data_IF_551723450474
#
_entry.id   IF_551723450474
#
_cell.length_a   1.000
_cell.length_b   1.000
_cell.length_c   1.000
_cell.angle_alpha   90.00
_cell.angle_beta   90.00
_cell.angle_gamma   90.00
#
_symmetry.space_group_name_H-M   'P 1'
#
loop_
_entity.id
_entity.type
_entity.pdbx_description
1 polymer ?
#
# COMPACT_ATOMS: atom_id res chain seq x y z
N UNK A 1 -1.61 20.76 13.27
CA UNK A 1 -0.39 20.18 12.30
C UNK A 1 -0.62 19.72 10.72
N UNK A 2 -1.94 18.45 10.83
CA UNK A 2 -1.77 17.37 10.03
C UNK A 2 -2.65 18.36 9.04
N UNK A 3 -3.56 19.57 9.68
CA UNK A 3 -4.32 20.10 8.27
C UNK A 3 -3.68 20.97 7.31
N UNK A 4 -2.82 21.70 7.65
CA UNK A 4 -1.71 22.71 6.62
C UNK A 4 -1.02 21.80 5.86
N UNK A 5 -0.49 20.18 6.55
CA UNK A 5 0.17 19.56 5.77
C UNK A 5 -0.71 19.21 4.54
N UNK A 6 -1.90 18.59 4.57
CA UNK A 6 -3.12 18.09 3.96
C UNK A 6 -3.33 19.45 3.10
N UNK A 7 -3.30 20.82 3.22
CA UNK A 7 -3.82 21.92 2.53
C UNK A 7 -2.62 22.47 1.58
N UNK A 8 -1.53 22.22 1.98
CA UNK A 8 -0.26 22.72 1.32
C UNK A 8 0.25 21.06 0.51
N UNK A 9 -0.39 20.30 0.99
CA UNK A 9 0.12 19.09 0.01
C UNK A 9 -1.52 19.02 -1.66
N UNK A 10 -2.71 19.35 -0.95
CA UNK A 10 -3.14 19.93 -2.24
C UNK A 10 -3.84 21.13 -2.87
N UNK A 11 -2.85 21.77 -2.30
CA UNK A 11 -2.18 23.12 -3.03
C UNK A 11 -1.04 22.79 -4.09
N UNK A 12 0.04 21.84 -3.84
CA UNK A 12 0.83 21.53 -4.54
C UNK A 12 0.31 20.70 -5.64
N UNK A 13 -0.74 20.01 -5.44
CA UNK A 13 -1.03 18.86 -6.20
C UNK A 13 -1.66 19.85 -7.66
N UNK A 14 -2.35 20.82 -7.11
CA UNK A 14 -3.30 21.52 -7.87
C UNK A 14 -2.61 22.92 -8.69
N UNK A 15 -1.52 22.87 -8.11
CA UNK A 15 -0.80 23.54 -9.31
C UNK A 15 0.40 22.61 -9.75
N UNK A 16 0.32 21.43 -9.73
CA UNK A 16 0.69 20.45 -10.59
C UNK A 16 -0.40 20.12 -12.05
N UNK A 17 -1.27 20.30 -11.62
CA UNK A 17 -2.36 19.87 -12.48
C UNK A 17 -2.87 21.10 -13.44
N UNK A 18 -2.65 22.54 -12.89
CA UNK A 18 -2.83 23.71 -13.93
C UNK A 18 -1.19 24.20 -14.11
N UNK A 19 0.07 23.31 -14.05
CA UNK A 19 0.81 23.58 -14.80
C UNK A 19 1.24 23.68 -16.37
N UNK A 20 1.81 24.58 -17.19
CA UNK A 20 1.76 24.73 -18.72
C UNK A 20 3.11 24.08 -18.80
N UNK A 21 3.68 24.03 -18.39
CA UNK A 21 5.14 23.66 -18.69
C UNK A 21 5.92 22.33 -18.14
N UNK A 22 6.73 21.32 -18.68
CA UNK A 22 7.60 20.24 -17.53
C UNK A 22 8.02 20.68 -16.50
N UNK A 23 8.53 22.24 -16.61
CA UNK A 23 9.57 23.13 -15.24
C UNK A 23 8.33 23.50 -14.29
N UNK A 24 7.51 23.61 -14.62
CA UNK A 24 6.26 24.00 -13.64
C UNK A 24 5.45 22.82 -12.86
N UNK A 25 5.46 21.50 -13.39
CA UNK A 25 5.45 20.23 -12.77
C UNK A 25 6.27 19.96 -12.14
N UNK A 26 8.16 19.94 -12.15
CA UNK A 26 8.68 19.69 -11.42
C UNK A 26 8.89 20.14 -10.28
N UNK A 27 8.80 21.72 -11.02
CA UNK A 27 8.88 22.85 -9.31
C UNK A 27 7.56 22.82 -8.02
N UNK A 28 6.23 22.18 -8.73
CA UNK A 28 5.41 21.32 -7.77
C UNK A 28 5.67 20.72 -7.11
N UNK A 29 6.62 19.36 -8.06
CA UNK A 29 7.16 18.40 -7.20
C UNK A 29 7.81 18.90 -6.12
N UNK A 30 8.83 19.49 -6.73
CA UNK A 30 9.78 19.57 -5.94
C UNK A 30 9.23 20.81 -3.90
N UNK A 31 8.25 21.38 -4.25
CA UNK A 31 7.46 22.14 -3.45
C UNK A 31 6.69 21.05 -2.95
N UNK A 32 5.88 19.77 -3.47
CA UNK A 32 5.62 18.78 -2.52
C UNK A 32 6.46 17.88 -1.85
N UNK A 33 7.83 17.60 -2.11
CA UNK A 33 8.36 16.87 -1.35
C UNK A 33 9.35 17.88 -0.29
N UNK A 34 9.40 18.77 -0.10
CA UNK A 34 10.15 19.74 0.12
C UNK A 34 8.78 19.87 1.70
N UNK A 35 7.28 20.20 1.39
CA UNK A 35 6.70 19.81 2.36
C UNK A 35 6.28 18.74 2.81
N UNK A 36 6.85 17.78 2.48
CA UNK A 36 6.47 16.29 3.04
C UNK A 36 7.81 16.02 3.91
N UNK A 37 9.07 16.94 3.63
CA UNK A 37 10.29 16.75 4.49
C UNK A 37 9.83 17.29 5.66
N UNK A 38 9.90 18.96 5.38
CA UNK A 38 9.01 19.49 6.83
C UNK A 38 8.55 19.18 7.67
N UNK A 39 7.62 18.28 7.06
CA UNK A 39 6.33 17.76 8.00
C UNK A 39 6.74 16.40 8.80
N UNK A 40 7.67 15.44 8.36
CA UNK A 40 8.16 14.53 8.89
C UNK A 40 9.75 15.15 9.95
N UNK A 41 10.21 16.26 9.67
CA UNK A 41 10.99 17.23 11.09
C UNK A 41 10.06 17.54 11.69
N UNK A 42 9.09 17.98 11.57
CA UNK A 42 8.07 18.64 12.63
C UNK A 42 7.36 17.60 13.07
N UNK A 43 7.39 16.14 13.09
CA UNK A 43 6.70 15.12 13.73
C UNK A 43 8.20 14.78 14.56
N UNK A 44 9.62 14.54 14.08
CA UNK A 44 10.51 14.72 15.29
C UNK A 44 10.69 15.66 16.38
N UNK A 45 10.32 16.98 15.63
CA UNK A 45 10.21 18.34 16.81
C UNK A 45 9.44 17.79 17.98
N UNK A 46 7.85 17.63 17.60
CA UNK A 46 6.94 17.73 18.29
C UNK A 46 6.59 17.20 19.19
N UNK A 47 7.77 15.41 19.01
CA UNK A 47 7.38 14.19 19.66
C UNK A 47 6.50 14.07 19.25
N UNK A 48 6.72 12.15 19.33
CA UNK A 48 5.36 11.03 18.97
C UNK A 48 4.80 11.02 20.01
N UNK A 49 3.55 10.38 19.73
CA UNK A 49 2.27 10.60 20.15
C UNK A 49 1.45 11.94 20.79
N UNK A 50 1.50 12.93 19.91
CA UNK A 50 0.63 14.08 19.97
C UNK A 50 -0.63 14.05 19.44
N UNK A 51 -1.25 14.64 19.38
CA UNK A 51 -2.69 14.61 18.53
C UNK A 51 -2.98 15.47 18.33
N UNK A 52 -3.53 15.79 16.92
CA UNK A 52 -3.65 17.18 16.80
C UNK A 52 -4.81 18.18 16.97
N UNK A 53 -4.46 19.07 16.73
CA UNK A 53 -5.00 19.84 17.30
C UNK A 53 -7.19 19.73 16.88
N UNK A 54 -7.13 18.96 15.73
CA UNK A 54 -9.02 18.47 15.72
C UNK A 54 -9.07 17.21 16.36
N UNK A 55 -8.13 17.00 17.12
CA UNK A 55 -8.72 15.10 17.76
C UNK A 55 -8.75 13.94 16.80
N UNK A 56 -8.98 14.34 15.50
CA UNK A 56 -8.61 13.10 14.41
C UNK A 56 -7.40 12.55 13.65
N UNK A 57 -6.51 12.91 14.21
CA UNK A 57 -5.07 12.99 14.18
C UNK A 57 -4.28 12.63 15.48
N UNK A 58 -3.67 11.34 15.20
CA UNK A 58 -2.29 10.94 15.96
C UNK A 58 -0.85 10.61 15.18
N UNK A 59 -0.20 10.74 16.05
CA UNK A 59 1.15 10.58 15.26
C UNK A 59 2.29 9.38 16.16
N UNK A 60 1.57 8.16 15.67
CA UNK A 60 1.44 7.02 16.48
C UNK A 60 3.34 6.68 15.88
N UNK A 61 4.23 6.00 16.41
CA UNK A 61 5.06 5.38 15.98
C UNK A 61 5.08 4.48 14.73
N UNK A 62 4.13 3.61 14.32
CA UNK A 62 4.25 2.72 13.35
C UNK A 62 3.13 3.44 12.25
N UNK A 63 2.84 4.80 12.21
CA UNK A 63 2.18 6.13 11.43
C UNK A 63 3.66 6.59 10.67
N UNK A 64 4.26 6.91 11.48
CA UNK A 64 5.38 7.87 11.67
C UNK A 64 6.34 6.66 10.86
N UNK A 65 6.61 5.34 10.88
CA UNK A 65 7.74 4.66 10.18
C UNK A 65 7.22 4.37 8.92
N UNK A 66 5.69 4.63 8.57
CA UNK A 66 5.73 3.70 7.35
C UNK A 66 5.18 5.33 6.70
N UNK A 67 4.67 6.61 6.88
CA UNK A 67 5.51 7.75 6.16
C UNK A 67 6.31 7.45 5.93
N UNK A 68 7.57 7.97 7.10
CA UNK A 68 8.96 8.09 6.39
C UNK A 68 9.36 7.24 5.17
N UNK A 69 8.79 5.91 5.00
CA UNK A 69 9.14 4.77 4.12
C UNK A 69 8.07 5.67 2.94
N UNK A 70 7.01 6.01 2.93
CA UNK A 70 6.29 6.16 1.79
C UNK A 70 7.16 7.67 1.67
N UNK A 71 7.39 8.67 1.75
CA UNK A 71 8.04 10.14 1.36
C UNK A 71 9.35 9.37 0.77
N UNK A 72 9.97 8.85 1.06
CA UNK A 72 11.47 8.33 0.50
C UNK A 72 10.64 7.05 -1.07
N UNK A 73 10.07 6.86 -0.96
CA UNK A 73 9.66 5.50 -2.00
C UNK A 73 8.68 6.43 -2.82
N UNK A 74 8.15 7.17 -2.62
CA UNK A 74 7.21 8.40 -3.35
C UNK A 74 8.23 9.16 -4.01
N UNK A 75 9.45 9.59 -3.18
CA UNK A 75 9.91 10.84 -3.86
C UNK A 75 10.79 10.26 -5.21
N UNK A 76 11.52 8.65 -5.17
CA UNK A 76 12.23 7.84 -6.34
C UNK A 76 11.01 7.72 -7.53
N UNK A 77 9.49 7.28 -6.99
CA UNK A 77 8.54 7.46 -8.00
C UNK A 77 8.55 8.43 -8.33
N UNK A 78 8.59 9.71 -7.65
CA UNK A 78 8.43 10.85 -8.72
C UNK A 78 9.36 11.16 -10.05
N UNK A 79 10.74 11.07 -8.91
CA UNK A 79 12.06 11.11 -9.95
C UNK A 79 12.39 10.35 -11.12
N UNK A 80 11.65 9.00 -11.11
CA UNK A 80 11.67 8.24 -12.19
C UNK A 80 10.91 8.40 -13.44
N UNK A 81 9.57 9.34 -12.41
CA UNK A 81 7.99 9.66 -13.31
C UNK A 81 8.84 10.46 -14.58
N UNK A 82 9.55 11.23 -13.99
CA UNK A 82 9.74 12.26 -14.96
C UNK A 82 10.83 11.84 -16.46
N UNK A 83 11.43 11.05 -15.97
CA UNK A 83 12.55 10.14 -16.88
C UNK A 83 11.49 8.95 -17.73
N UNK A 84 10.34 8.75 -17.25
CA UNK A 84 9.31 7.30 -17.86
C UNK A 84 8.19 8.39 -18.35
N UNK A 85 7.88 9.72 -18.36
CA UNK A 85 7.12 10.28 -19.07
C UNK A 85 7.93 11.38 -19.97
N UNK A 86 8.85 11.18 -19.98
CA UNK A 86 9.24 12.29 -20.95
C UNK A 86 9.03 12.12 -22.28
N UNK A 87 8.41 13.16 -23.16
CA UNK A 87 8.41 13.10 -24.75
C UNK A 87 6.72 12.35 -24.55
N UNK A 88 6.16 12.15 -23.53
CA UNK A 88 4.42 12.24 -23.27
C UNK A 88 3.78 13.34 -23.43
N UNK A 89 2.51 13.28 -23.41
CA UNK A 89 1.82 14.66 -23.58
C UNK A 89 1.32 15.27 -22.68
N UNK A 90 1.92 16.11 -22.47
CA UNK A 90 1.57 17.26 -21.29
C UNK A 90 0.56 17.50 -20.34
N UNK A 91 -0.71 17.05 -21.28
CA UNK A 91 -1.82 16.63 -20.46
C UNK A 91 -1.98 14.87 -19.64
N UNK A 92 -0.83 14.74 -20.20
CA UNK A 92 -1.12 12.85 -19.61
C UNK A 92 0.06 12.93 -18.21
N UNK A 93 1.30 13.94 -18.53
CA UNK A 93 2.29 13.85 -17.25
C UNK A 93 1.88 14.69 -16.29
N UNK A 94 0.98 16.12 -16.69
CA UNK A 94 0.89 16.48 -15.65
C UNK A 94 -0.94 16.06 -14.50
N UNK A 95 -1.30 15.47 -15.43
CA UNK A 95 -2.79 14.86 -14.37
C UNK A 95 -2.18 13.50 -13.88
N UNK A 96 -0.99 12.88 -14.42
CA UNK A 96 -0.40 12.03 -13.85
C UNK A 96 0.27 12.38 -12.38
N UNK A 97 1.05 13.06 -12.74
CA UNK A 97 2.05 13.83 -11.24
C UNK A 97 0.78 14.51 -10.02
N UNK A 98 -0.37 15.14 -10.60
CA UNK A 98 -0.74 15.65 -9.62
C UNK A 98 -1.57 14.59 -9.18
N UNK A 99 -2.01 13.66 -9.63
CA UNK A 99 -2.81 12.02 -9.02
C UNK A 99 -2.09 11.30 -8.05
N UNK A 100 -0.06 11.18 -8.68
CA UNK A 100 0.44 10.72 -7.70
C UNK A 100 0.69 11.59 -6.44
N UNK A 101 0.73 12.51 -6.54
CA UNK A 101 1.16 13.57 -5.15
C UNK A 101 -0.61 13.63 -4.42
N UNK A 102 -1.85 13.21 -5.28
CA UNK A 102 -2.94 13.34 -4.12
C UNK A 102 -3.24 11.60 -3.56
N UNK A 103 -2.53 10.93 -4.22
CA UNK A 103 -2.25 9.78 -3.65
C UNK A 103 -1.42 9.21 -2.75
N UNK A 104 -0.37 10.11 -2.46
CA UNK A 104 0.58 9.89 -1.51
C UNK A 104 0.24 10.89 -0.32
N UNK A 105 -0.73 11.50 -0.68
CA UNK A 105 -0.92 12.89 0.83
C UNK A 105 -2.28 11.84 1.35
N UNK A 106 -3.30 11.20 0.79
CA UNK A 106 -4.56 10.21 0.77
C UNK A 106 -4.04 9.20 1.69
N UNK A 107 -2.64 8.63 1.54
CA UNK A 107 -2.26 7.59 2.23
C UNK A 107 -1.19 8.06 3.30
N UNK A 108 -1.01 9.15 3.34
CA UNK A 108 -0.37 9.63 4.21
C UNK A 108 -1.79 10.02 5.11
N UNK A 109 -2.78 10.85 5.24
CA UNK A 109 -4.23 10.76 5.80
C UNK A 109 -4.43 9.22 6.43
N UNK A 110 -4.26 8.71 6.17
CA UNK A 110 -4.31 7.26 6.41
C UNK A 110 -3.73 6.66 7.56
N UNK A 111 -2.39 6.54 7.67
CA UNK A 111 -1.86 6.58 8.46
C UNK A 111 -1.72 7.23 9.90
N UNK A 112 -1.80 8.74 9.60
CA UNK A 112 -2.15 9.28 10.60
C UNK A 112 -3.65 9.26 11.23
N UNK A 113 -4.54 8.82 10.61
CA UNK A 113 -5.87 8.79 11.01
C UNK A 113 -6.25 8.21 12.56
N UNK A 114 -6.67 8.81 13.61
CA UNK A 114 -6.92 8.29 14.69
C UNK A 114 -8.53 7.52 15.09
N UNK A 115 -9.31 7.88 14.06
CA UNK A 115 -10.42 7.44 13.85
C UNK A 115 -10.72 6.48 12.72
N UNK A 116 -11.38 5.31 12.60
CA UNK A 116 -12.36 4.64 12.31
C UNK A 116 -13.03 4.89 10.80
N UNK A 117 -13.43 6.17 10.68
CA UNK A 117 -14.30 6.97 9.68
C UNK A 117 -12.88 7.55 9.06
N UNK A 118 -12.01 8.13 9.20
CA UNK A 118 -11.10 8.91 8.75
C UNK A 118 -10.36 8.48 8.24
N UNK A 119 -9.88 7.03 8.82
CA UNK A 119 -9.43 5.99 8.00
C UNK A 119 -9.56 5.26 6.69
N UNK A 120 -10.80 5.18 6.70
CA UNK A 120 -11.94 4.71 5.36
C UNK A 120 -11.84 5.97 4.38
N UNK A 121 -12.23 6.75 4.72
CA UNK A 121 -12.38 8.17 3.54
C UNK A 121 -11.19 8.35 3.19
N UNK A 122 -10.11 8.14 3.59
CA UNK A 122 -8.80 8.34 3.09
C UNK A 122 -8.42 7.56 2.36
N UNK A 123 -8.50 5.93 2.57
CA UNK A 123 -8.64 4.92 1.72
C UNK A 123 -9.26 4.69 0.43
N UNK A 124 -10.95 5.06 0.86
CA UNK A 124 -11.71 5.39 -0.39
C UNK A 124 -11.00 6.37 -1.37
N UNK A 125 -10.39 7.52 -0.85
CA UNK A 125 -9.63 8.37 -1.69
C UNK A 125 -8.23 8.32 -2.56
N UNK A 126 -7.74 7.14 -1.78
CA UNK A 126 -6.28 6.42 -2.42
C UNK A 126 -7.44 5.65 -3.93
N UNK A 127 -8.66 4.70 -3.82
CA UNK A 127 -9.14 3.95 -4.65
C UNK A 127 -9.30 5.20 -5.99
N UNK A 128 -9.74 6.13 -6.08
CA UNK A 128 -10.10 7.43 -7.11
C UNK A 128 -8.79 7.65 -7.58
N UNK A 129 -7.68 8.21 -6.65
CA UNK A 129 -6.25 8.60 -7.06
C UNK A 129 -5.81 7.17 -7.66
N UNK A 130 -5.38 5.97 -7.83
CA UNK A 130 -5.21 4.73 -8.10
C UNK A 130 -5.56 4.61 -9.25
N UNK A 131 -6.49 4.65 -9.39
CA UNK A 131 -7.86 4.64 -10.96
C UNK A 131 -7.34 5.14 -11.48
N UNK A 132 -7.44 6.59 -11.57
CA UNK A 132 -6.59 7.61 -12.69
C UNK A 132 -5.09 7.21 -13.08
N UNK A 133 -4.77 6.98 -11.94
CA UNK A 133 -2.61 6.82 -12.61
C UNK A 133 -2.89 5.38 -13.02
N UNK A 134 -3.72 4.30 -12.56
CA UNK A 134 -3.91 2.85 -13.89
C UNK A 134 -4.36 3.05 -15.10
N UNK A 135 -5.26 3.89 -15.42
CA UNK A 135 -5.68 4.27 -16.68
C UNK A 135 -5.05 5.45 -17.38
N UNK A 136 -3.76 5.85 -16.92
CA UNK A 136 -3.12 6.90 -17.80
C UNK A 136 -2.58 6.15 -18.88
N UNK A 137 -2.24 5.33 -19.50
CA UNK A 137 -2.34 4.65 -20.97
C UNK A 137 -3.02 4.78 -21.42
N UNK A 138 -4.74 5.07 -21.69
CA UNK A 138 -5.59 5.15 -22.13
C UNK A 138 -5.48 3.89 -23.16
N UNK A 139 -5.30 2.64 -22.64
CA UNK A 139 -5.56 1.15 -23.58
C UNK A 139 -6.79 0.75 -23.31
N UNK A 140 -7.33 -0.12 -24.17
CA UNK A 140 -8.73 -0.67 -23.62
C UNK A 140 -8.46 -1.50 -22.37
N UNK A 141 -6.83 -2.02 -22.27
CA UNK A 141 -6.43 -3.14 -21.40
C UNK A 141 -6.64 -2.39 -19.78
N UNK A 142 -6.02 -0.90 -19.66
CA UNK A 142 -5.72 -0.15 -18.63
C UNK A 142 -7.43 0.19 -17.93
N UNK A 143 -7.79 0.48 -19.14
CA UNK A 143 -9.56 0.64 -18.95
C UNK A 143 -10.09 0.00 -18.05
N UNK A 144 -10.14 -1.58 -18.64
CA UNK A 144 -10.31 -2.86 -18.11
C UNK A 144 -9.90 -2.84 -16.76
N UNK A 145 -8.72 -2.90 -16.46
CA UNK A 145 -7.86 -2.87 -14.84
C UNK A 145 -8.52 -1.81 -13.96
N UNK A 146 -8.52 -0.55 -14.61
CA UNK A 146 -9.41 0.62 -13.91
C UNK A 146 -10.15 0.29 -13.68
N UNK A 147 -11.33 -0.22 -14.36
CA UNK A 147 -12.67 -0.58 -13.55
C UNK A 147 -12.88 -1.74 -12.58
N UNK A 148 -12.44 -2.89 -12.92
CA UNK A 148 -12.11 -3.69 -11.96
C UNK A 148 -11.42 -3.18 -11.00
N UNK A 149 -10.57 -2.25 -10.83
CA UNK A 149 -9.59 -2.09 -9.78
C UNK A 149 -11.00 -1.16 -8.81
N UNK A 150 -11.50 -0.03 -9.79
CA UNK A 150 -13.08 0.65 -8.89
C UNK A 150 -13.91 -0.33 -7.86
N UNK A 151 -14.67 -1.01 -8.40
CA UNK A 151 -15.71 -1.83 -8.75
C UNK A 151 -15.04 -2.85 -7.51
N UNK A 152 -13.96 -3.60 -7.24
CA UNK A 152 -13.78 -4.31 -5.93
C UNK A 152 -13.29 -3.88 -5.22
N UNK A 153 -12.30 -2.68 -5.45
CA UNK A 153 -12.07 -1.46 -3.88
C UNK A 153 -12.92 -1.41 -3.45
N UNK A 154 -14.16 -0.37 -3.80
CA UNK A 154 -15.17 0.51 -3.35
C UNK A 154 -16.27 -0.76 -2.91
N UNK A 155 -16.25 -1.66 -3.27
CA UNK A 155 -17.27 -2.84 -2.60
C UNK A 155 -16.52 -2.97 -1.65
N UNK A 156 -15.16 -3.62 -1.49
CA UNK A 156 -14.55 -4.26 -0.37
C UNK A 156 -14.39 -2.99 0.56
N UNK A 157 -14.13 -1.94 0.18
CA UNK A 157 -14.48 -0.19 1.61
C UNK A 157 -15.82 -0.53 1.79
N UNK A 158 -16.51 -0.70 1.15
CA UNK A 158 -17.94 -0.50 1.47
C UNK A 158 -18.33 -1.65 2.32
N UNK A 159 -17.90 -2.44 2.13
CA UNK A 159 -18.17 -4.09 3.48
C UNK A 159 -17.02 -3.77 4.84
N UNK A 160 -15.73 -3.07 4.51
CA UNK A 160 -15.18 -2.48 5.62
C UNK A 160 -16.27 -1.10 6.46
N UNK A 161 -16.37 -0.52 5.91
CA UNK A 161 -17.59 0.33 6.25
C UNK A 161 -18.91 -0.06 7.04
N UNK A 162 -19.45 -1.37 6.83
CA UNK A 162 -20.57 -2.04 7.46
C UNK A 162 -19.44 -2.94 8.45
N UNK A 163 -18.73 -3.10 8.61
CA UNK A 163 -17.83 -3.77 9.55
C UNK A 163 -17.48 -2.41 10.93
N UNK A 164 -17.21 -1.71 10.07
CA UNK A 164 -17.62 -0.32 11.36
C UNK A 164 -18.45 -0.05 12.25
N UNK A 165 -18.88 0.43 11.27
CA UNK A 165 -20.53 0.31 11.75
C UNK A 165 -21.45 -1.00 12.70
N UNK A 166 -21.24 -2.42 12.65
CA UNK A 166 -21.25 -3.17 13.26
C UNK A 166 -20.11 -3.06 14.71
N UNK A 167 -19.19 -3.02 13.93
CA UNK A 167 -18.09 -2.29 15.61
C UNK A 167 -18.70 -1.57 17.03
N UNK A 168 -18.94 -0.16 16.00
CA UNK A 168 -19.86 1.22 17.01
C UNK A 168 -20.75 0.16 17.49
N UNK A 169 -22.02 -0.36 16.54
CA UNK A 169 -23.32 -0.95 17.03
C UNK A 169 -22.82 -2.49 18.67
N UNK A 170 -21.81 -3.01 18.30
CA UNK A 170 -21.33 -4.00 19.56
C UNK A 170 -20.82 -2.99 20.27
N UNK A 171 -20.29 -2.12 20.35
CA UNK A 171 -19.31 -1.04 21.75
C UNK A 171 -20.30 0.01 22.10
N UNK A 172 -21.57 0.01 21.25
CA UNK A 172 -22.13 1.13 22.01
C UNK A 172 -21.86 2.84 21.80
N UNK A 173 -20.59 2.96 21.55
CA UNK A 173 -19.62 4.16 21.64
C UNK A 173 -20.09 4.94 20.03
N UNK A 174 -20.18 6.49 20.99
CA UNK A 174 -20.52 7.31 20.45
C UNK A 174 -19.83 7.86 19.11
N UNK A 175 -18.55 7.67 19.78
CA UNK A 175 -16.67 8.18 18.93
C UNK A 175 -16.42 7.57 18.63
N UNK A 176 -15.78 7.48 17.03
CA UNK A 176 -15.38 6.27 16.39
C UNK A 176 -13.60 6.54 16.28
N UNK A 177 -13.78 7.10 17.46
CA UNK A 177 -11.68 6.66 17.39
C UNK A 177 -11.46 5.50 18.16
N UNK A 178 -10.12 5.19 17.58
CA UNK A 178 -9.71 3.88 18.10
C UNK A 178 -9.80 3.81 19.57
N UNK A 179 -9.52 4.79 20.49
CA UNK A 179 -8.85 4.95 21.94
C UNK A 179 -10.35 4.50 22.49
N UNK A 180 -11.48 5.23 22.32
CA UNK A 180 -13.03 5.00 22.52
C UNK A 180 -13.49 3.89 22.51
N UNK A 181 -12.69 2.90 21.08
CA UNK A 181 -14.09 2.02 20.39
C UNK A 181 -13.29 0.82 21.45
N UNK A 182 -11.78 1.07 21.57
CA UNK A 182 -10.80 -0.31 22.20
C UNK A 182 -10.95 -0.23 23.69
N UNK A 183 -11.80 1.19 24.57
CA UNK A 183 -11.84 1.20 25.68
C UNK A 183 -13.55 0.26 25.83
N UNK A 184 -14.39 0.79 25.17
CA UNK A 184 -15.56 0.08 24.88
C UNK A 184 -15.97 -1.57 24.34
N UNK A 185 -14.42 -1.66 23.42
CA UNK A 185 -14.77 -3.23 23.10
C UNK A 185 -15.13 -4.31 23.85
N UNK A 186 -14.31 -4.26 25.64
CA UNK A 186 -14.20 -5.58 26.37
C UNK A 186 -15.64 -5.66 27.13
N UNK A 187 -16.68 -4.60 26.92
CA UNK A 187 -18.26 -5.48 27.06
C UNK A 187 -19.29 -5.47 26.00
N UNK A 188 -18.26 -5.38 24.53
CA UNK A 188 -18.95 -5.83 23.47
C UNK A 188 -19.36 -6.87 23.38
N UNK A 189 -21.24 -7.10 22.26
CA UNK A 189 -21.20 -8.39 22.09
C UNK A 189 -20.34 -9.56 21.07
N UNK A 190 -20.28 -10.63 21.64
CA UNK A 190 -18.99 -11.21 20.89
C UNK A 190 -19.48 -11.54 19.26
N UNK A 191 -20.68 -11.79 18.75
CA UNK A 191 -20.92 -12.24 17.30
C UNK A 191 -20.62 -10.98 16.66
N UNK A 192 -21.04 -9.76 17.54
CA UNK A 192 -20.95 -8.39 16.51
C UNK A 192 -19.82 -7.93 16.34
N UNK A 193 -18.51 -8.32 17.35
CA UNK A 193 -17.27 -7.76 17.33
C UNK A 193 -16.76 -9.11 16.46
N UNK A 194 -16.83 -10.12 16.05
CA UNK A 194 -16.58 -11.19 15.21
C UNK A 194 -16.82 -11.08 13.59
N UNK A 195 -18.57 -10.63 13.58
CA UNK A 195 -19.03 -10.66 12.48
C UNK A 195 -18.29 -8.89 11.77
N UNK A 196 -17.90 -7.91 12.59
CA UNK A 196 -17.53 -6.45 12.26
C UNK A 196 -15.91 -7.02 11.63
N UNK A 197 -15.03 -7.76 12.74
CA UNK A 197 -13.57 -8.15 12.31
C UNK A 197 -13.47 -8.76 11.07
N UNK A 198 -14.58 -9.35 10.37
CA UNK A 198 -14.74 -10.70 9.14
C UNK A 198 -14.55 -9.58 8.17
N UNK A 199 -15.55 -8.44 8.45
CA UNK A 199 -16.20 -7.78 7.37
C UNK A 199 -15.00 -6.44 6.65
N UNK A 200 -14.44 -6.07 7.91
CA UNK A 200 -13.72 -4.91 8.12
C UNK A 200 -11.91 -5.65 7.29
N UNK A 201 -12.10 -6.82 8.06
CA UNK A 201 -10.40 -7.68 7.22
C UNK A 201 -10.77 -7.95 5.96
N UNK A 202 -11.73 -8.33 5.20
CA UNK A 202 -12.42 -9.18 3.93
C UNK A 202 -12.43 -8.06 3.29
N UNK A 203 -13.02 -6.76 3.97
CA UNK A 203 -13.24 -5.08 2.89
C UNK A 203 -11.73 -4.22 3.05
N UNK A 204 -11.07 -4.43 3.93
CA UNK A 204 -9.60 -3.99 4.04
C UNK A 204 -8.44 -4.86 2.86
N UNK A 205 -8.96 -6.36 2.56
CA UNK A 205 -7.58 -7.24 2.06
C UNK A 205 -7.28 -6.82 1.03
N UNK A 206 -8.54 -6.36 -0.33
CA UNK A 206 -8.32 -5.39 -1.48
C UNK A 206 -7.33 -4.54 -1.63
N UNK A 207 -7.06 -3.81 0.09
CA UNK A 207 -6.11 -2.90 -0.32
C UNK A 207 -4.66 -3.38 0.40
N UNK A 208 -4.51 -4.04 1.35
CA UNK A 208 -3.74 -5.13 1.53
C UNK A 208 -2.96 -6.28 1.24
N UNK A 209 -3.73 -6.31 -0.09
CA UNK A 209 -3.35 -7.47 -1.29
C UNK A 209 -3.14 -9.14 -0.19
N UNK A 210 -4.18 -9.27 0.15
CA UNK A 210 -4.35 -10.61 1.49
C UNK A 210 -5.39 -11.10 0.63
N UNK A 211 -5.94 -12.04 1.21
CA UNK A 211 -6.79 -13.52 0.56
C UNK A 211 -8.12 -12.37 1.60
N UNK A 212 -9.34 -12.60 1.00
CA UNK A 212 -9.60 -13.28 -0.51
C UNK A 212 -9.58 -12.55 -1.47
N UNK A 213 -8.78 -10.94 -1.43
CA UNK A 213 -9.21 -9.78 -2.59
C UNK A 213 -8.16 -9.17 -3.20
N UNK A 214 -6.92 -9.90 -2.76
CA UNK A 214 -5.68 -10.08 -3.44
C UNK A 214 -5.62 -9.48 -4.81
N UNK A 215 -6.29 -10.30 -5.74
CA UNK A 215 -6.44 -10.45 -7.09
C UNK A 215 -5.89 -8.73 -7.61
N UNK A 216 -6.86 -7.86 -7.27
CA UNK A 216 -7.18 -6.48 -7.60
C UNK A 216 -6.00 -6.09 -7.38
N UNK A 217 -5.28 -6.23 -6.87
CA UNK A 217 -3.87 -5.20 -6.24
C UNK A 217 -2.97 -6.10 -7.53
N UNK A 218 -2.63 -7.24 -7.85
CA UNK A 218 -2.19 -7.91 -8.62
C UNK A 218 -2.61 -7.13 -10.22
N UNK A 219 -3.60 -7.13 -10.25
CA UNK A 219 -4.10 -6.48 -12.02
C UNK A 219 -3.86 -5.36 -11.46
N UNK A 220 -3.98 -4.68 -10.32
CA UNK A 220 -3.45 -2.72 -10.75
C UNK A 220 -1.90 -2.57 -10.76
N UNK A 221 -1.55 -2.95 -10.32
CA UNK A 221 0.07 -3.38 -10.56
C UNK A 221 0.77 -3.37 -11.45
N UNK A 222 0.02 -4.62 -12.03
CA UNK A 222 0.49 -4.81 -13.89
C UNK A 222 0.11 -3.95 -14.95
N UNK A 223 -1.11 -2.88 -14.59
CA UNK A 223 -1.64 -2.34 -15.43
C UNK A 223 -1.23 -0.73 -15.48
N UNK A 224 -0.35 -0.23 -13.86
CA UNK A 224 -0.32 0.95 -13.47
C UNK A 224 1.19 0.99 -14.47
N UNK A 225 1.72 2.44 -14.61
CA UNK A 225 2.99 3.11 -15.02
C UNK A 225 4.05 2.12 -14.33
N UNK A 226 5.14 2.05 -14.42
CA UNK A 226 5.95 1.52 -13.43
C UNK A 226 6.55 2.03 -11.97
N UNK A 227 6.40 3.49 -12.26
CA UNK A 227 6.74 4.22 -11.06
C UNK A 227 5.54 4.08 -10.01
N UNK A 228 4.53 4.37 -10.54
CA UNK A 228 3.03 4.11 -9.55
C UNK A 228 3.36 2.91 -8.82
N UNK A 229 3.39 2.09 -9.57
CA UNK A 229 3.01 0.58 -9.28
C UNK A 229 4.30 0.40 -7.60
N UNK A 230 5.47 0.72 -7.82
CA UNK A 230 6.31 0.98 -6.71
C UNK A 230 5.47 1.38 -5.39
N UNK A 231 4.99 2.47 -5.72
CA UNK A 231 3.90 3.63 -4.76
C UNK A 231 2.96 2.51 -4.28
N UNK A 232 1.55 1.83 -5.17
CA UNK A 232 0.73 1.45 -4.82
C UNK A 232 1.27 0.36 -3.85
N UNK A 233 1.99 -0.67 -4.16
CA UNK A 233 2.79 -1.76 -3.93
C UNK A 233 3.29 -1.66 -2.23
N UNK A 234 3.50 -0.34 -2.12
CA UNK A 234 4.81 -0.23 -1.04
C UNK A 234 3.73 0.26 0.04
N UNK A 235 3.06 1.57 -0.37
CA UNK A 235 2.82 2.67 0.09
C UNK A 235 1.43 2.29 0.44
N UNK A 236 0.57 2.14 -0.64
CA UNK A 236 -1.18 1.86 -0.14
C UNK A 236 -1.79 0.40 0.87
N UNK A 237 -0.61 -0.60 0.24
CA UNK A 237 -0.70 -1.99 1.06
C UNK A 237 -0.74 -1.61 2.69
N UNK A 238 0.61 -1.08 2.72
CA UNK A 238 0.36 -0.94 4.02
C UNK A 238 0.21 0.10 4.55
N UNK A 239 -1.14 1.26 4.21
CA UNK A 239 -1.88 1.80 4.92
C UNK A 239 -3.57 0.84 4.85
N UNK A 240 -3.41 -0.09 4.22
CA UNK A 240 -4.55 -1.26 4.14
C UNK A 240 -4.33 -1.97 5.50
N UNK A 241 -2.70 -2.56 5.51
CA UNK A 241 -2.54 -3.40 6.42
C UNK A 241 -2.92 -2.64 7.47
N UNK A 242 -1.99 -1.46 7.97
CA UNK A 242 -2.50 -0.87 9.28
C UNK A 242 -3.81 -0.29 9.84
N UNK A 243 -4.83 -0.60 8.85
CA UNK A 243 -6.16 -0.42 9.09
C UNK A 243 -6.64 -1.93 9.66
N UNK A 244 -5.81 -2.71 9.03
CA UNK A 244 -6.03 -3.84 9.58
C UNK A 244 -5.67 -4.45 11.60
N UNK A 245 -4.10 -3.58 11.59
CA UNK A 245 -4.00 -3.87 12.42
C UNK A 245 -4.23 -2.87 13.67
N UNK A 246 -4.77 -1.61 13.23
CA UNK A 246 -5.28 -1.14 14.21
C UNK A 246 -6.61 -1.76 14.95
N UNK A 247 -7.60 -2.22 14.08
CA UNK A 247 -8.97 -3.07 14.34
C UNK A 247 -8.20 -4.32 15.31
N UNK A 248 -7.22 -5.28 14.55
CA UNK A 248 -6.43 -5.98 15.80
C UNK A 248 -6.52 -5.39 17.07
N UNK A 249 -5.62 -4.71 17.45
CA UNK A 249 -5.04 -3.77 18.39
C UNK A 249 -6.27 -3.65 19.38
N UNK A 250 -7.28 -3.14 19.03
CA UNK A 250 -8.59 -2.62 19.72
C UNK A 250 -9.19 -3.94 19.96
N UNK A 251 -9.56 -5.38 19.16
CA UNK A 251 -9.65 -6.23 19.56
C UNK A 251 -8.97 -7.51 20.84
N UNK A 252 -7.98 -6.59 20.87
CA UNK A 252 -6.61 -7.53 21.82
C UNK A 252 -6.74 -7.68 22.89
N UNK A 253 -7.98 -6.61 23.56
CA UNK A 253 -8.39 -6.53 25.02
C UNK A 253 -9.70 -7.59 25.43
N UNK A 254 -10.31 -8.03 24.30
CA UNK A 254 -11.45 -8.49 24.25
C UNK A 254 -11.16 -10.50 24.20
N UNK A 255 -12.63 -10.96 24.60
CA UNK A 255 -12.69 -12.63 24.93
C UNK A 255 -12.42 -13.26 23.64
N UNK A 256 -13.06 -12.57 22.42
CA UNK A 256 -12.77 -13.14 21.02
C UNK A 256 -11.85 -12.79 19.98
N UNK A 257 -10.52 -12.36 21.07
CA UNK A 257 -9.21 -11.75 20.58
C UNK A 257 -8.22 -13.51 19.84
N UNK A 258 -8.46 -14.88 20.19
CA UNK A 258 -7.82 -16.08 20.18
C UNK A 258 -8.65 -16.38 18.51
N UNK A 259 -9.75 -16.10 18.33
CA UNK A 259 -10.77 -16.81 17.53
C UNK A 259 -9.86 -15.45 16.56
N UNK A 260 -9.82 -14.32 16.79
CA UNK A 260 -9.38 -13.36 15.43
C UNK A 260 -8.02 -13.89 15.23
N UNK A 261 -6.98 -14.00 15.90
CA UNK A 261 -5.73 -14.50 15.87
C UNK A 261 -5.93 -15.79 14.52
N UNK A 262 -7.15 -16.74 15.23
CA UNK A 262 -6.72 -18.15 14.37
C UNK A 262 -7.38 -17.38 12.87
N UNK A 263 -8.30 -16.42 12.37
CA UNK A 263 -8.72 -16.14 11.32
C UNK A 263 -7.45 -15.36 10.74
N UNK A 264 -6.35 -14.62 11.31
CA UNK A 264 -5.23 -13.67 10.98
C UNK A 264 -4.41 -15.08 9.99
N UNK A 265 -4.04 -16.10 11.16
CA UNK A 265 -3.34 -17.36 10.69
C UNK A 265 -3.93 -17.96 9.27
N UNK A 266 -5.02 -18.34 9.45
CA UNK A 266 -6.21 -18.94 8.13
C UNK A 266 -5.56 -17.84 6.96
N UNK A 267 -6.27 -16.69 7.05
CA UNK A 267 -6.06 -15.94 5.83
C UNK A 267 -4.03 -15.71 5.42
N UNK A 268 -3.41 -15.55 6.64
CA UNK A 268 -2.57 -15.42 6.24
C UNK A 268 -1.66 -16.62 5.49
N UNK A 269 -1.49 -17.83 6.13
CA UNK A 269 -1.70 -18.98 5.32
C UNK A 269 -2.17 -19.33 4.13
N UNK A 270 -3.35 -18.67 3.64
CA UNK A 270 -4.29 -18.89 2.38
C UNK A 270 -3.25 -18.01 0.97
N UNK A 271 -2.70 -16.50 2.00
CA UNK A 271 -2.22 -15.55 1.35
C UNK A 271 -0.97 -15.92 0.45
N UNK A 272 -0.30 -16.79 1.59
CA UNK A 272 1.01 -17.33 1.43
C UNK A 272 0.92 -17.98 0.07
N UNK A 273 0.05 -18.92 0.05
CA UNK A 273 -0.07 -20.60 -0.45
C UNK A 273 0.13 -20.23 -1.74
N UNK A 274 -1.17 -19.16 -2.01
CA UNK A 274 -2.08 -18.47 -3.12
C UNK A 274 -0.40 -17.74 -4.12
N UNK A 275 0.33 -16.96 -3.24
CA UNK A 275 1.25 -16.55 -3.81
C UNK A 275 1.91 -16.90 -4.34
N UNK A 276 2.91 -18.51 -3.40
CA UNK A 276 3.64 -19.43 -3.51
C UNK A 276 3.41 -19.81 -5.14
N UNK A 277 2.18 -20.41 -5.08
CA UNK A 277 1.48 -20.78 -6.18
C UNK A 277 1.56 -20.23 -7.50
N UNK A 278 0.87 -19.37 -7.72
CA UNK A 278 1.32 -17.92 -8.66
C UNK A 278 2.48 -17.28 -9.28
N UNK A 279 3.54 -18.01 -8.42
CA UNK A 279 4.85 -17.28 -8.85
C UNK A 279 5.47 -18.41 -9.74
N UNK A 280 5.38 -19.39 -9.77
CA UNK A 280 5.39 -20.83 -10.28
C UNK A 280 5.04 -20.45 -11.72
N UNK A 281 4.03 -20.04 -11.98
CA UNK A 281 3.36 -20.12 -13.41
C UNK A 281 3.19 -18.41 -14.21
N UNK A 282 3.83 -17.65 -13.53
CA UNK A 282 3.58 -16.25 -13.87
C UNK A 282 5.29 -15.61 -14.89
N UNK A 283 4.82 -15.42 -15.93
CA UNK A 283 6.24 -15.19 -16.88
C UNK A 283 6.48 -14.11 -17.06
N UNK A 284 5.35 -12.71 -16.48
CA UNK A 284 5.34 -11.40 -16.48
C UNK A 284 6.10 -10.98 -15.55
N UNK A 285 7.24 -10.74 -15.35
CA UNK A 285 8.03 -9.88 -14.63
C UNK A 285 6.96 -8.85 -13.42
N UNK A 286 6.17 -7.82 -13.61
CA UNK A 286 5.37 -7.32 -13.36
C UNK A 286 4.33 -7.75 -12.11
N UNK A 287 3.72 -8.90 -12.55
CA UNK A 287 2.76 -9.81 -12.11
C UNK A 287 3.57 -10.91 -10.81
N UNK A 288 5.08 -10.92 -11.31
CA UNK A 288 5.68 -11.68 -10.32
C UNK A 288 5.79 -11.08 -9.15
N UNK A 289 6.46 -10.08 -9.27
CA UNK A 289 6.15 -8.74 -8.24
C UNK A 289 5.20 -8.70 -7.51
N UNK A 290 3.57 -8.47 -8.25
CA UNK A 290 2.86 -8.39 -7.59
C UNK A 290 2.47 -9.52 -6.49
N UNK A 291 2.47 -11.22 -7.17
CA UNK A 291 2.49 -12.04 -6.21
C UNK A 291 3.20 -12.38 -4.93
N UNK A 292 4.69 -11.71 -5.44
CA UNK A 292 5.65 -11.71 -3.95
C UNK A 292 4.99 -10.81 -2.97
N UNK A 293 4.56 -9.81 -4.14
CA UNK A 293 3.85 -8.83 -2.04
C UNK A 293 2.42 -9.33 -1.58
N UNK A 294 1.69 -10.13 -2.52
CA UNK A 294 1.01 -11.04 -1.50
C UNK A 294 1.25 -11.94 -0.55
N UNK A 295 2.25 -12.86 -1.00
CA UNK A 295 3.30 -13.66 0.07
C UNK A 295 3.60 -12.76 1.02
N UNK A 296 4.55 -11.61 1.18
CA UNK A 296 5.03 -11.02 2.27
C UNK A 296 3.71 -10.55 3.30
N UNK A 297 2.95 -9.99 2.35
CA UNK A 297 1.70 -9.66 3.44
C UNK A 297 0.88 -10.89 4.31
N UNK A 298 0.93 -12.24 3.31
CA UNK A 298 0.36 -13.33 4.10
C UNK A 298 1.67 -13.48 5.51
N UNK A 299 3.07 -13.49 5.10
CA UNK A 299 4.03 -13.84 5.89
C UNK A 299 3.72 -12.84 7.34
N UNK A 300 3.40 -11.14 6.81
CA UNK A 300 2.89 -10.37 7.92
C UNK A 300 2.01 -10.64 8.80
N UNK A 301 0.39 -11.30 8.32
CA UNK A 301 -0.73 -11.70 8.98
C UNK A 301 -0.65 -12.68 9.49
N UNK A 302 0.44 -14.07 8.91
CA UNK A 302 1.23 -14.90 10.24
C UNK A 302 1.51 -14.48 11.07
N UNK A 303 3.13 -13.54 11.52
CA UNK A 303 3.00 -12.75 12.55
C UNK A 303 2.00 -12.23 13.60
N UNK A 304 0.98 -11.26 13.10
CA UNK A 304 0.26 -11.22 13.84
C UNK A 304 -0.53 -11.85 14.65
N UNK A 305 -0.39 -13.35 13.76
CA UNK A 305 -1.52 -14.75 14.27
C UNK A 305 -0.51 -15.55 15.34
N UNK A 306 0.31 -15.32 15.13
CA UNK A 306 1.63 -15.87 16.01
C UNK A 306 1.80 -14.94 17.68
N UNK A 307 1.98 -13.89 16.90
CA UNK A 307 2.36 -12.99 17.97
C UNK A 307 1.08 -12.94 19.18
N UNK A 308 1.27 -13.04 20.56
CA UNK A 308 0.31 -12.20 21.27
C UNK A 308 0.27 -10.83 20.85
N UNK A 309 -0.46 -9.98 21.77
CA UNK A 309 -0.50 -8.53 22.22
C UNK A 309 0.78 -7.88 22.54
N UNK A 310 1.50 -8.41 23.06
CA UNK A 310 2.91 -7.76 23.82
C UNK A 310 4.30 -8.13 22.38
N UNK A 311 4.06 -8.78 21.70
CA UNK A 311 5.03 -9.14 20.18
C UNK A 311 4.38 -7.38 19.32
N UNK A 312 3.37 -7.23 19.52
CA UNK A 312 2.76 -5.62 18.70
C UNK A 312 4.03 -4.52 19.51
N UNK A 313 4.19 -4.83 20.68
CA UNK A 313 4.68 -3.29 21.21
C UNK A 313 6.30 -3.30 21.34
N UNK A 314 6.86 -4.56 20.87
CA UNK A 314 8.24 -4.39 21.10
C UNK A 314 9.16 -4.76 19.81
N UNK A 315 8.63 -4.97 18.93
CA UNK A 315 9.44 -5.16 17.73
C UNK A 315 8.83 -6.25 16.56
N UNK A 316 9.40 -6.33 15.38
CA UNK A 316 8.87 -5.82 14.20
C UNK A 316 8.32 -6.98 13.44
N UNK A 317 7.13 -7.13 12.84
CA UNK A 317 6.25 -8.21 11.80
C UNK A 317 6.33 -6.97 10.86
N UNK A 318 6.27 -5.78 11.22
CA UNK A 318 6.10 -4.40 10.62
C UNK A 318 7.34 -4.17 9.71
N UNK A 319 8.73 -4.42 10.11
CA UNK A 319 9.78 -3.67 9.75
C UNK A 319 10.57 -4.84 8.79
N UNK A 320 10.50 -6.01 8.91
CA UNK A 320 10.52 -6.67 7.80
C UNK A 320 9.94 -6.86 6.87
N UNK A 321 8.23 -6.32 6.82
CA UNK A 321 7.30 -6.68 5.09
C UNK A 321 7.90 -5.05 5.08
N UNK A 322 8.03 -4.10 5.84
CA UNK A 322 8.39 -2.57 5.19
C UNK A 322 9.64 -2.32 4.76
N UNK A 323 10.97 -3.27 4.90
CA UNK A 323 12.04 -3.05 4.60
C UNK A 323 12.16 -4.10 3.30
N UNK A 324 11.71 -5.00 3.16
CA UNK A 324 11.31 -5.86 1.65
C UNK A 324 10.58 -5.38 0.45
N UNK A 325 9.54 -4.04 0.89
CA UNK A 325 9.06 -4.14 0.21
C UNK A 325 9.89 -2.48 -0.37
N UNK A 326 10.43 -1.69 0.26
CA UNK A 326 11.54 -0.49 -0.07
C UNK A 326 12.25 -1.02 -1.16
N UNK A 327 13.23 -2.39 -0.92
CA UNK A 327 13.96 -3.01 -1.79
C UNK A 327 13.36 -3.55 -3.56
N UNK A 328 12.34 -3.79 -3.00
CA UNK A 328 11.01 -3.98 -4.16
C UNK A 328 10.83 -3.11 -4.78
N UNK A 329 10.16 -1.80 -4.39
CA UNK A 329 10.12 -0.73 -4.84
C UNK A 329 11.44 -0.27 -5.63
N UNK A 330 12.57 0.04 -5.14
CA UNK A 330 13.29 0.62 -5.26
C UNK A 330 13.89 -0.21 -6.66
N UNK A 331 13.72 -1.58 -6.38
CA UNK A 331 13.59 -2.92 -7.82
C UNK A 331 12.87 -2.78 -8.70
N UNK A 332 11.73 -2.49 -8.82
CA UNK A 332 10.57 -1.82 -10.27
C UNK A 332 10.91 -0.63 -10.36
N UNK A 333 11.62 0.47 -9.77
CA UNK A 333 12.21 1.18 -10.42
C UNK A 333 12.92 1.77 -11.24
N UNK A 334 13.89 0.77 -11.24
CA UNK A 334 15.24 0.44 -12.35
C UNK A 334 14.97 -0.04 -13.74
N UNK A 335 13.58 -0.49 -13.90
CA UNK A 335 13.73 -0.47 -15.98
C UNK A 335 12.93 0.84 -16.46
N UNK A 336 13.46 1.22 -17.31
CA UNK A 336 13.15 0.90 -18.83
C UNK A 336 14.65 1.17 -19.88
N UNK A 337 16.14 0.84 -19.18
CA UNK A 337 16.50 0.93 -20.36
C UNK A 337 17.44 -0.03 -21.09
N UNK A 338 17.88 -1.13 -20.49
CA UNK A 338 18.77 -2.14 -20.78
C UNK A 338 18.48 -3.62 -21.05
N UNK A 339 18.10 -3.97 -22.04
CA UNK A 339 18.43 -5.61 -23.03
C UNK A 339 19.80 -6.25 -22.54
N UNK A 340 19.94 -6.48 -21.41
CA UNK A 340 20.74 -7.17 -20.54
C UNK A 340 20.03 -7.87 -19.20
N UNK A 341 19.89 -8.88 -18.93
CA UNK A 341 19.55 -9.98 -18.02
C UNK A 341 20.88 -10.07 -17.14
N UNK A 342 21.20 -9.39 -16.21
CA UNK A 342 22.33 -9.73 -15.65
C UNK A 342 22.10 -10.14 -14.16
N UNK A 343 21.58 -11.40 -13.98
CA UNK A 343 21.28 -12.31 -12.60
C UNK A 343 21.86 -11.25 -11.40
N UNK A 344 21.19 -10.79 -10.76
CA UNK A 344 21.18 -10.34 -9.31
C UNK A 344 20.43 -11.83 -8.29
N UNK A 345 20.06 -12.50 -8.48
CA UNK A 345 20.06 -13.49 -7.73
C UNK A 345 20.71 -14.52 -7.53
N UNK A 346 22.07 -13.90 -7.06
CA UNK A 346 22.84 -15.03 -6.66
C UNK A 346 23.59 -14.50 -5.22
N UNK A 347 23.21 -14.41 -4.02
CA UNK A 347 23.60 -13.94 -3.15
C UNK A 347 23.06 -14.96 -1.72
N UNK A 348 22.37 -15.97 -2.40
CA UNK A 348 21.82 -17.56 -0.95
C UNK A 348 21.76 -18.84 -1.81
N UNK A 349 22.93 -19.08 -1.96
CA UNK A 349 22.85 -20.18 -2.57
C UNK A 349 24.61 -20.21 -3.31
N UNK A 350 25.72 -20.35 -2.06
CA UNK A 350 27.29 -20.92 -1.87
C UNK A 350 27.16 -22.27 -1.10
N UNK A 351 26.59 -23.30 -1.78
CA UNK A 351 27.18 -24.39 -1.33
C UNK A 351 26.93 -25.60 -2.41
N UNK A 352 27.76 -26.05 -3.41
CA UNK A 352 28.12 -27.28 -3.29
C UNK A 352 28.18 -27.41 -5.46
N UNK A 353 29.61 -27.66 -5.86
CA UNK A 353 29.83 -28.93 -6.64
C UNK A 353 29.76 -28.32 -7.64
N UNK A 354 30.91 -27.83 -8.39
CA UNK A 354 31.51 -28.42 -10.16
C UNK A 354 30.88 -29.52 -10.90
N UNK A 355 30.19 -28.72 -11.85
CA UNK A 355 30.92 -29.55 -12.87
C UNK A 355 30.77 -29.38 -14.85
N UNK A 356 31.60 -29.01 -15.39
CA UNK A 356 31.30 -28.52 -16.69
C UNK A 356 31.18 -28.83 -17.25
N UNK A 357 30.51 -28.31 -18.62
CA UNK A 357 30.26 -28.51 -19.69
C UNK A 357 29.94 -27.34 -21.19
N UNK A 358 31.15 -27.01 -22.01
CA UNK A 358 30.18 -25.69 -23.05
C UNK A 358 29.72 -26.62 -23.74
N UNK A 359 28.67 -25.41 -24.54
CA UNK A 359 27.87 -25.58 -25.56
C UNK A 359 28.49 -24.04 -26.45
N UNK A 360 28.78 -24.08 -27.64
CA UNK A 360 29.22 -22.67 -28.36
C UNK A 360 27.86 -21.95 -28.68
N UNK A 361 27.76 -21.47 -29.53
CA UNK A 361 27.16 -19.97 -29.96
C UNK A 361 26.37 -20.61 -31.36
N UNK A 362 25.01 -20.69 -31.69
CA UNK A 362 24.59 -21.16 -33.24
C UNK A 362 23.03 -19.63 -32.86
N UNK A 363 23.65 -18.50 -34.39
CA UNK A 363 22.81 -18.79 -35.19
C UNK A 363 21.25 -18.06 -34.62
N UNK A 364 21.00 -16.55 -34.43
CA UNK A 364 19.63 -16.09 -34.93
C UNK A 364 19.68 -16.27 -36.48
N UNK A 365 18.04 -16.14 -36.69
CA UNK A 365 17.55 -15.88 -38.05
C UNK A 365 15.79 -15.73 -37.81
N UNK A 366 15.59 -14.79 -38.58
CA UNK A 366 13.95 -14.10 -38.16
C UNK A 366 12.93 -14.90 -39.26
N UNK A 367 12.00 -14.94 -39.22
CA UNK A 367 10.72 -15.53 -40.06
C UNK A 367 9.54 -14.65 -39.45
N UNK A 368 9.10 -13.89 -40.14
CA UNK A 368 7.90 -13.15 -40.49
C UNK A 368 6.96 -13.92 -41.22
N UNK A 369 5.97 -13.54 -41.12
CA UNK A 369 4.94 -13.67 -42.42
C UNK A 369 3.85 -15.18 -42.02
N UNK A 370 2.76 -14.82 -41.28
CA UNK A 370 1.47 -14.77 -41.99
C UNK A 370 0.20 -14.43 -40.87
#
# INVERSE_FOLDING_TARGET
MMLFYLIASILAASAAFAARNERQIAAAGAAFYAVQAVFVLCIFAGGLYDTDSLGVFSFDAAGTLFHILLVVVSAFAFAHSEAYLHGSDLRQTRTYSALLMLLTTAISGAYFASNLAVTWIFLEATTLCSAGIIYHRRTAQTLEAAWKYVFVCSTGIAMAYLGILLLAAATKCESLSYEAVAAAAAGGNALYLKTAFLLILCGYSCKAELFPLYTVGVDANFAAPSPASALISTGLVNAGFLAVLRVYRILAATEVFPWVRSVLLVVGVLSLAIGALFLRRTNNYKRFLSYSTVENMGIAAIGLGIGGPGASGSGPPCSTSSATRSSRAASSCKWPSCGRFTTATASTASATTSTSTAWGPSACSPAWSS
#
